data_IF_736398599526
#
_entry.id   IF_736398599526
#
_cell.length_a   1.000
_cell.length_b   1.000
_cell.length_c   1.000
_cell.angle_alpha   90.00
_cell.angle_beta   90.00
_cell.angle_gamma   90.00
#
_symmetry.space_group_name_H-M   'P 1'
#
loop_
_entity.id
_entity.type
_entity.pdbx_description
1 polymer ?
2 water ?
#
# COMPACT_ATOMS: atom_id res chain seq x y z
N UNK A 1 10.31 21.39 21.50
CA UNK A 1 10.26 20.22 22.44
C UNK A 1 10.41 18.89 21.69
N UNK A 2 11.13 17.95 22.30
CA UNK A 2 11.34 16.64 21.69
C UNK A 2 10.05 15.84 21.72
N UNK A 3 9.75 15.17 20.61
CA UNK A 3 8.56 14.33 20.51
C UNK A 3 8.75 13.43 19.30
N UNK A 4 7.94 12.37 19.19
CA UNK A 4 8.10 11.49 18.02
C UNK A 4 7.70 12.30 16.80
N UNK A 5 8.48 12.18 15.74
CA UNK A 5 8.20 12.88 14.50
C UNK A 5 8.57 11.95 13.37
N UNK A 6 7.64 11.74 12.45
CA UNK A 6 7.91 10.88 11.31
C UNK A 6 7.88 11.73 10.04
N UNK A 7 9.03 11.82 9.39
CA UNK A 7 9.15 12.58 8.15
C UNK A 7 8.82 11.66 6.99
N UNK A 8 7.93 12.10 6.12
CA UNK A 8 7.55 11.30 4.97
C UNK A 8 7.79 12.10 3.69
N UNK A 9 8.71 11.62 2.86
CA UNK A 9 9.01 12.30 1.60
C UNK A 9 7.86 11.96 0.66
N UNK A 10 7.27 12.98 0.04
CA UNK A 10 6.16 12.75 -0.87
C UNK A 10 6.55 13.12 -2.30
N UNK A 11 6.13 12.30 -3.27
CA UNK A 11 6.42 12.60 -4.67
C UNK A 11 5.80 13.96 -4.93
N UNK A 12 6.57 14.90 -5.49
CA UNK A 12 6.04 16.25 -5.76
C UNK A 12 4.68 16.26 -6.45
N UNK A 13 4.51 15.37 -7.43
CA UNK A 13 3.27 15.27 -8.19
C UNK A 13 2.08 14.73 -7.38
N UNK A 14 2.33 14.31 -6.14
CA UNK A 14 1.26 13.78 -5.30
C UNK A 14 1.00 14.62 -4.05
N UNK A 15 1.75 15.70 -3.87
CA UNK A 15 1.58 16.54 -2.68
C UNK A 15 0.16 17.09 -2.58
N UNK A 16 -0.44 17.40 -3.72
CA UNK A 16 -1.80 17.91 -3.71
C UNK A 16 -2.79 16.86 -3.24
N UNK A 17 -2.52 15.60 -3.58
CA UNK A 17 -3.41 14.52 -3.19
C UNK A 17 -3.30 14.28 -1.69
N UNK A 18 -2.10 14.46 -1.15
CA UNK A 18 -1.88 14.27 0.28
C UNK A 18 -2.57 15.36 1.10
N UNK A 19 -2.47 16.60 0.63
CA UNK A 19 -3.09 17.72 1.32
C UNK A 19 -4.61 17.70 1.12
N UNK A 20 -5.03 17.50 -0.12
CA UNK A 20 -6.44 17.48 -0.44
C UNK A 20 -6.95 18.90 -0.63
N UNK A 21 -8.07 19.07 -1.36
CA UNK A 21 -8.62 20.41 -1.59
C UNK A 21 -8.92 21.09 -0.27
N UNK A 22 -8.36 22.28 -0.09
CA UNK A 22 -8.56 23.03 1.14
C UNK A 22 -8.00 22.27 2.34
N UNK A 23 -7.08 21.34 2.08
CA UNK A 23 -6.46 20.55 3.14
C UNK A 23 -7.36 19.51 3.79
N UNK A 24 -8.44 19.14 3.11
CA UNK A 24 -9.39 18.18 3.65
C UNK A 24 -8.83 16.77 3.90
N UNK A 25 -7.87 16.34 3.08
CA UNK A 25 -7.30 15.01 3.26
C UNK A 25 -6.38 14.95 4.48
N UNK A 26 -5.43 15.87 4.58
CA UNK A 26 -4.56 15.82 5.75
C UNK A 26 -5.39 16.09 7.01
N UNK A 27 -6.42 16.92 6.88
CA UNK A 27 -7.29 17.23 8.03
C UNK A 27 -7.98 15.96 8.52
N UNK A 28 -8.46 15.14 7.59
CA UNK A 28 -9.14 13.90 7.94
C UNK A 28 -8.17 12.91 8.57
N UNK A 29 -6.94 12.85 8.05
CA UNK A 29 -5.96 11.93 8.63
C UNK A 29 -5.68 12.36 10.06
N UNK A 30 -5.50 13.66 10.26
CA UNK A 30 -5.24 14.21 11.59
C UNK A 30 -6.40 13.90 12.53
N UNK A 31 -7.62 14.14 12.05
CA UNK A 31 -8.83 13.92 12.84
C UNK A 31 -9.00 12.50 13.35
N UNK A 32 -8.75 11.53 12.48
CA UNK A 32 -8.91 10.12 12.85
C UNK A 32 -7.80 9.50 13.69
N UNK A 33 -6.62 10.12 13.66
CA UNK A 33 -5.46 9.60 14.40
C UNK A 33 -4.97 10.44 15.58
N UNK A 34 -5.41 11.69 15.67
CA UNK A 34 -4.96 12.54 16.77
C UNK A 34 -3.54 13.01 16.53
N UNK A 35 -3.21 13.26 15.27
CA UNK A 35 -1.89 13.72 14.91
C UNK A 35 -1.96 15.12 14.32
N UNK A 36 -0.78 15.72 14.15
CA UNK A 36 -0.65 17.03 13.54
C UNK A 36 0.29 16.82 12.36
N UNK A 37 -0.17 17.17 11.18
CA UNK A 37 0.63 16.99 9.98
C UNK A 37 1.02 18.33 9.39
N UNK A 38 2.31 18.54 9.22
CA UNK A 38 2.81 19.79 8.65
C UNK A 38 3.44 19.48 7.30
N UNK A 39 3.18 20.35 6.34
CA UNK A 39 3.68 20.18 4.99
C UNK A 39 4.75 21.20 4.60
N UNK A 40 5.81 20.71 3.96
CA UNK A 40 6.90 21.55 3.48
C UNK A 40 6.79 21.43 1.96
N UNK A 41 6.01 22.31 1.34
CA UNK A 41 5.81 22.25 -0.11
C UNK A 41 7.09 22.37 -0.92
N UNK A 42 7.97 23.28 -0.51
CA UNK A 42 9.22 23.48 -1.23
C UNK A 42 10.10 22.23 -1.27
N UNK A 43 10.06 21.44 -0.20
CA UNK A 43 10.85 20.22 -0.12
C UNK A 43 9.99 18.97 -0.34
N UNK A 44 8.68 19.18 -0.52
CA UNK A 44 7.73 18.09 -0.73
C UNK A 44 7.96 17.02 0.34
N UNK A 45 7.94 17.48 1.59
CA UNK A 45 8.16 16.63 2.75
C UNK A 45 7.00 16.88 3.71
N UNK A 46 6.54 15.81 4.35
CA UNK A 46 5.45 15.92 5.31
C UNK A 46 5.97 15.45 6.67
N UNK A 47 5.56 16.12 7.74
CA UNK A 47 5.99 15.72 9.07
C UNK A 47 4.75 15.36 9.88
N UNK A 48 4.75 14.16 10.45
CA UNK A 48 3.63 13.68 11.25
C UNK A 48 4.05 13.66 12.72
N UNK A 49 3.25 14.31 13.57
CA UNK A 49 3.53 14.38 15.00
C UNK A 49 2.26 14.08 15.79
N UNK A 50 2.42 13.62 17.04
CA UNK A 50 1.23 13.34 17.85
C UNK A 50 0.73 14.69 18.39
N UNK A 51 -0.57 14.81 18.62
CA UNK A 51 -1.10 16.08 19.15
C UNK A 51 -0.83 16.19 20.65
N UNK A 52 -0.60 15.04 21.30
CA UNK A 52 -0.33 14.96 22.74
C UNK A 52 0.63 13.79 22.98
N UNK A 53 1.39 13.82 24.08
CA UNK A 53 2.37 12.74 24.35
C UNK A 53 1.77 11.35 24.47
N UNK A 54 0.54 11.29 24.96
CA UNK A 54 -0.14 10.02 25.15
C UNK A 54 -0.72 9.36 23.91
N UNK A 55 -0.57 9.99 22.74
CA UNK A 55 -1.07 9.40 21.49
C UNK A 55 -0.16 8.19 21.24
N UNK A 56 -0.73 6.99 21.05
CA UNK A 56 0.12 5.82 20.83
C UNK A 56 0.88 5.80 19.51
N UNK A 57 2.01 5.07 19.47
CA UNK A 57 2.86 4.93 18.29
C UNK A 57 2.08 4.45 17.08
N UNK A 58 1.17 3.50 17.28
CA UNK A 58 0.38 2.98 16.17
C UNK A 58 -0.41 4.08 15.45
N UNK A 59 -0.92 5.05 16.19
CA UNK A 59 -1.68 6.15 15.58
C UNK A 59 -0.78 7.00 14.71
N UNK A 60 0.42 7.28 15.22
CA UNK A 60 1.40 8.09 14.51
C UNK A 60 1.92 7.35 13.26
N UNK A 61 2.27 6.09 13.46
CA UNK A 61 2.78 5.26 12.38
C UNK A 61 1.76 5.04 11.26
N UNK A 62 0.51 4.74 11.61
CA UNK A 62 -0.50 4.53 10.57
C UNK A 62 -0.81 5.83 9.82
N UNK A 63 -0.78 6.96 10.53
CA UNK A 63 -1.02 8.25 9.89
C UNK A 63 0.05 8.44 8.81
N UNK A 64 1.29 8.10 9.16
CA UNK A 64 2.42 8.23 8.23
C UNK A 64 2.29 7.24 7.08
N UNK A 65 1.73 6.06 7.34
CA UNK A 65 1.57 5.06 6.29
C UNK A 65 0.53 5.52 5.28
N UNK A 66 -0.52 6.18 5.76
CA UNK A 66 -1.55 6.69 4.86
C UNK A 66 -0.91 7.70 3.90
N UNK A 67 -0.10 8.60 4.45
CA UNK A 67 0.57 9.60 3.62
C UNK A 67 1.47 8.92 2.58
N UNK A 68 2.23 7.92 3.01
CA UNK A 68 3.11 7.21 2.10
C UNK A 68 2.31 6.53 0.99
N UNK A 69 1.18 5.92 1.37
CA UNK A 69 0.32 5.23 0.40
C UNK A 69 -0.24 6.19 -0.66
N UNK A 70 -0.61 7.40 -0.25
CA UNK A 70 -1.14 8.39 -1.20
C UNK A 70 -0.01 8.85 -2.12
N UNK A 71 1.17 9.04 -1.55
CA UNK A 71 2.35 9.44 -2.32
C UNK A 71 2.65 8.39 -3.40
N UNK A 72 2.49 7.12 -3.05
CA UNK A 72 2.74 6.02 -3.98
C UNK A 72 1.72 5.92 -5.11
N UNK A 73 0.58 6.59 -4.97
CA UNK A 73 -0.41 6.55 -6.04
C UNK A 73 -1.84 6.23 -5.64
N UNK A 74 -2.04 5.69 -4.44
CA UNK A 74 -3.38 5.36 -3.98
C UNK A 74 -4.22 6.61 -3.72
N UNK A 75 -5.50 6.58 -4.12
CA UNK A 75 -6.32 7.76 -3.83
C UNK A 75 -6.55 7.72 -2.31
N UNK A 76 -6.75 8.88 -1.67
CA UNK A 76 -6.97 8.90 -0.22
C UNK A 76 -7.96 7.86 0.31
N UNK A 77 -9.11 7.74 -0.36
CA UNK A 77 -10.14 6.81 0.07
C UNK A 77 -9.62 5.38 0.24
N UNK A 78 -8.72 4.95 -0.64
CA UNK A 78 -8.18 3.60 -0.51
C UNK A 78 -7.08 3.57 0.54
N UNK A 79 -6.25 4.61 0.56
CA UNK A 79 -5.15 4.70 1.52
C UNK A 79 -5.63 4.67 2.98
N UNK A 80 -6.81 5.23 3.25
CA UNK A 80 -7.35 5.25 4.61
C UNK A 80 -7.51 3.85 5.21
N UNK A 81 -7.51 2.84 4.34
CA UNK A 81 -7.64 1.46 4.81
C UNK A 81 -6.50 1.13 5.76
N UNK A 82 -5.37 1.81 5.60
CA UNK A 82 -4.20 1.59 6.43
C UNK A 82 -4.41 2.01 7.89
N UNK A 83 -5.51 2.71 8.15
CA UNK A 83 -5.83 3.14 9.51
C UNK A 83 -6.50 1.98 10.24
N UNK A 84 -6.92 0.98 9.49
CA UNK A 84 -7.59 -0.17 10.07
C UNK A 84 -6.63 -1.15 10.72
N UNK A 85 -7.18 -1.90 11.67
CA UNK A 85 -6.42 -2.88 12.41
C UNK A 85 -5.91 -4.00 11.50
N UNK A 86 -4.65 -4.35 11.68
CA UNK A 86 -4.01 -5.42 10.92
C UNK A 86 -3.70 -5.12 9.45
N UNK A 87 -4.07 -3.94 8.96
CA UNK A 87 -3.78 -3.61 7.56
C UNK A 87 -2.38 -3.00 7.47
N UNK A 88 -1.60 -3.44 6.49
CA UNK A 88 -0.25 -2.92 6.29
C UNK A 88 -0.02 -2.53 4.83
N UNK A 89 1.07 -1.82 4.59
CA UNK A 89 1.44 -1.38 3.26
C UNK A 89 2.71 -2.09 2.84
N UNK A 90 2.65 -2.77 1.70
CA UNK A 90 3.81 -3.47 1.16
C UNK A 90 4.05 -2.90 -0.22
N UNK A 91 5.32 -2.71 -0.57
CA UNK A 91 5.65 -2.14 -1.87
C UNK A 91 6.63 -3.00 -2.66
N UNK A 92 6.36 -3.14 -3.95
CA UNK A 92 7.23 -3.88 -4.85
C UNK A 92 7.86 -2.84 -5.77
N UNK A 93 9.18 -2.66 -5.66
CA UNK A 93 9.86 -1.70 -6.51
C UNK A 93 10.29 -2.46 -7.76
N UNK A 94 9.60 -2.19 -8.88
CA UNK A 94 9.88 -2.88 -10.12
C UNK A 94 11.29 -2.67 -10.68
N UNK A 95 11.97 -1.60 -10.27
CA UNK A 95 13.32 -1.38 -10.76
C UNK A 95 14.28 -2.40 -10.17
N UNK A 96 13.83 -3.10 -9.14
CA UNK A 96 14.64 -4.14 -8.52
C UNK A 96 14.69 -5.33 -9.48
N UNK A 97 13.77 -5.33 -10.44
CA UNK A 97 13.69 -6.39 -11.43
C UNK A 97 14.24 -5.95 -12.78
N UNK A 98 13.71 -4.85 -13.30
CA UNK A 98 14.10 -4.33 -14.60
C UNK A 98 15.11 -3.18 -14.60
N UNK A 99 15.65 -2.85 -13.43
CA UNK A 99 16.62 -1.78 -13.36
C UNK A 99 16.12 -0.48 -13.98
N UNK A 100 16.99 0.18 -14.75
CA UNK A 100 16.64 1.45 -15.38
C UNK A 100 15.99 1.31 -16.76
N UNK A 101 15.70 0.09 -17.18
CA UNK A 101 15.09 -0.10 -18.50
C UNK A 101 13.63 0.32 -18.57
N UNK A 102 13.37 1.42 -19.28
CA UNK A 102 12.03 1.95 -19.45
C UNK A 102 11.14 1.00 -20.25
N UNK A 103 11.71 0.41 -21.31
CA UNK A 103 10.96 -0.50 -22.15
C UNK A 103 10.62 -1.80 -21.43
N UNK A 104 11.54 -2.29 -20.62
CA UNK A 104 11.28 -3.52 -19.87
C UNK A 104 10.23 -3.24 -18.80
N UNK A 105 10.35 -2.07 -18.17
CA UNK A 105 9.40 -1.66 -17.14
C UNK A 105 8.00 -1.62 -17.75
N UNK A 106 7.88 -1.00 -18.92
CA UNK A 106 6.58 -0.93 -19.57
C UNK A 106 6.04 -2.32 -19.88
N UNK A 107 6.90 -3.22 -20.34
CA UNK A 107 6.43 -4.56 -20.65
C UNK A 107 5.93 -5.31 -19.42
N UNK A 108 6.67 -5.27 -18.32
CA UNK A 108 6.21 -5.98 -17.14
C UNK A 108 4.97 -5.34 -16.52
N UNK A 109 4.84 -4.02 -16.63
CA UNK A 109 3.66 -3.37 -16.09
C UNK A 109 2.45 -3.87 -16.87
N UNK A 110 2.66 -4.15 -18.15
CA UNK A 110 1.58 -4.66 -18.98
C UNK A 110 1.12 -6.03 -18.50
N UNK A 111 2.07 -6.86 -18.07
CA UNK A 111 1.76 -8.20 -17.55
C UNK A 111 1.06 -8.10 -16.19
N UNK A 112 1.54 -7.20 -15.34
CA UNK A 112 0.97 -7.01 -14.01
C UNK A 112 -0.44 -6.46 -14.07
N UNK A 113 -0.67 -5.50 -14.96
CA UNK A 113 -1.99 -4.91 -15.12
C UNK A 113 -2.91 -5.85 -15.89
N UNK A 114 -2.40 -6.38 -17.00
CA UNK A 114 -3.19 -7.29 -17.82
C UNK A 114 -4.14 -6.53 -18.73
N UNK A 115 -4.73 -7.22 -19.70
CA UNK A 115 -5.67 -6.59 -20.61
C UNK A 115 -6.90 -6.14 -19.84
N UNK A 116 -7.21 -4.85 -19.92
CA UNK A 116 -8.36 -4.33 -19.21
C UNK A 116 -8.16 -4.38 -17.70
N UNK A 117 -6.91 -4.40 -17.27
CA UNK A 117 -6.60 -4.46 -15.85
C UNK A 117 -7.07 -5.74 -15.20
N UNK A 118 -7.24 -6.78 -16.00
CA UNK A 118 -7.70 -8.08 -15.52
C UNK A 118 -6.75 -8.80 -14.57
N UNK A 119 -5.45 -8.69 -14.81
CA UNK A 119 -4.47 -9.37 -13.96
C UNK A 119 -4.43 -8.73 -12.57
N UNK A 120 -4.36 -7.40 -12.54
CA UNK A 120 -4.32 -6.67 -11.28
C UNK A 120 -5.58 -6.97 -10.46
N UNK A 121 -6.74 -6.95 -11.11
CA UNK A 121 -8.00 -7.21 -10.41
C UNK A 121 -8.08 -8.64 -9.87
N UNK A 122 -7.59 -9.61 -10.65
CA UNK A 122 -7.62 -11.00 -10.22
C UNK A 122 -6.81 -11.18 -8.94
N UNK A 123 -5.62 -10.60 -8.90
CA UNK A 123 -4.79 -10.71 -7.71
C UNK A 123 -5.49 -10.03 -6.53
N UNK A 124 -6.07 -8.85 -6.75
CA UNK A 124 -6.78 -8.14 -5.67
C UNK A 124 -7.94 -8.97 -5.11
N UNK A 125 -8.72 -9.57 -6.00
CA UNK A 125 -9.87 -10.38 -5.59
C UNK A 125 -9.46 -11.64 -4.85
N UNK A 126 -8.39 -12.29 -5.33
CA UNK A 126 -7.92 -13.52 -4.71
C UNK A 126 -7.32 -13.29 -3.33
N UNK A 127 -6.67 -12.15 -3.13
CA UNK A 127 -6.02 -11.84 -1.86
C UNK A 127 -6.76 -10.83 -1.00
N UNK A 128 -7.82 -10.24 -1.54
CA UNK A 128 -8.59 -9.23 -0.82
C UNK A 128 -7.67 -8.09 -0.39
N UNK A 129 -6.93 -7.55 -1.36
CA UNK A 129 -6.02 -6.43 -1.12
C UNK A 129 -6.29 -5.32 -2.15
N UNK A 130 -5.76 -4.13 -1.89
CA UNK A 130 -5.87 -3.02 -2.83
C UNK A 130 -4.48 -2.98 -3.45
N UNK A 131 -4.40 -2.88 -4.77
CA UNK A 131 -3.12 -2.83 -5.45
C UNK A 131 -3.06 -1.64 -6.40
N UNK A 132 -2.00 -0.84 -6.28
CA UNK A 132 -1.83 0.30 -7.16
C UNK A 132 -0.54 0.14 -7.95
N UNK A 133 -0.64 0.23 -9.27
CA UNK A 133 0.53 0.12 -10.12
C UNK A 133 0.93 1.54 -10.51
N UNK A 134 1.95 2.06 -9.84
CA UNK A 134 2.40 3.42 -10.13
C UNK A 134 3.44 3.45 -11.23
N UNK A 135 4.27 4.49 -11.23
CA UNK A 135 5.32 4.66 -12.23
C UNK A 135 6.23 3.43 -12.30
N UNK A 136 6.78 3.04 -11.15
CA UNK A 136 7.65 1.88 -11.10
C UNK A 136 7.50 1.13 -9.79
N UNK A 137 6.56 1.57 -8.96
CA UNK A 137 6.31 0.93 -7.67
C UNK A 137 4.89 0.38 -7.61
N UNK A 138 4.74 -0.88 -7.20
CA UNK A 138 3.41 -1.46 -7.05
C UNK A 138 3.14 -1.54 -5.55
N UNK A 139 2.19 -0.73 -5.09
CA UNK A 139 1.85 -0.67 -3.67
C UNK A 139 0.66 -1.58 -3.36
N UNK A 140 0.73 -2.25 -2.21
CA UNK A 140 -0.30 -3.20 -1.80
C UNK A 140 -0.75 -2.94 -0.37
N UNK A 141 -2.06 -2.94 -0.15
CA UNK A 141 -2.62 -2.75 1.18
C UNK A 141 -3.48 -3.96 1.54
N UNK A 142 -3.19 -4.58 2.68
CA UNK A 142 -3.96 -5.73 3.14
C UNK A 142 -3.37 -6.25 4.44
N UNK A 143 -3.90 -7.33 5.01
CA UNK A 143 -3.29 -7.83 6.24
C UNK A 143 -1.99 -8.51 5.83
N UNK A 144 -1.11 -8.73 6.80
CA UNK A 144 0.20 -9.32 6.54
C UNK A 144 0.29 -10.46 5.53
N UNK A 145 -0.39 -11.57 5.80
CA UNK A 145 -0.32 -12.71 4.90
C UNK A 145 -0.88 -12.47 3.50
N UNK A 146 -2.02 -11.80 3.41
CA UNK A 146 -2.62 -11.51 2.12
C UNK A 146 -1.76 -10.53 1.31
N UNK A 147 -1.23 -9.50 1.97
CA UNK A 147 -0.37 -8.54 1.28
C UNK A 147 0.90 -9.23 0.78
N UNK A 148 1.45 -10.14 1.59
CA UNK A 148 2.65 -10.85 1.19
C UNK A 148 2.35 -11.82 0.04
N UNK A 149 1.14 -12.38 0.03
CA UNK A 149 0.74 -13.30 -1.05
C UNK A 149 0.66 -12.51 -2.36
N UNK A 150 0.03 -11.34 -2.30
CA UNK A 150 -0.11 -10.48 -3.47
C UNK A 150 1.27 -10.02 -3.97
N UNK A 151 2.15 -9.69 -3.04
CA UNK A 151 3.50 -9.23 -3.37
C UNK A 151 4.21 -10.29 -4.20
N UNK A 152 4.11 -11.54 -3.74
CA UNK A 152 4.74 -12.65 -4.42
C UNK A 152 4.17 -12.80 -5.84
N UNK A 153 2.84 -12.76 -5.96
CA UNK A 153 2.20 -12.88 -7.27
C UNK A 153 2.68 -11.78 -8.22
N UNK A 154 2.76 -10.55 -7.70
CA UNK A 154 3.23 -9.42 -8.49
C UNK A 154 4.68 -9.64 -8.93
N UNK A 155 5.52 -10.10 -8.01
CA UNK A 155 6.91 -10.36 -8.35
C UNK A 155 7.01 -11.44 -9.43
N UNK A 156 6.21 -12.50 -9.30
CA UNK A 156 6.20 -13.59 -10.28
C UNK A 156 5.83 -13.07 -11.68
N UNK A 157 4.87 -12.15 -11.75
CA UNK A 157 4.47 -11.60 -13.04
C UNK A 157 5.57 -10.71 -13.60
N UNK A 158 6.23 -9.96 -12.72
CA UNK A 158 7.30 -9.06 -13.14
C UNK A 158 8.49 -9.86 -13.64
N UNK A 159 8.50 -11.15 -13.34
CA UNK A 159 9.58 -12.02 -13.77
C UNK A 159 9.23 -12.82 -15.03
N UNK A 160 8.02 -12.64 -15.54
CA UNK A 160 7.62 -13.32 -16.76
C UNK A 160 6.78 -14.59 -16.69
N UNK A 161 6.39 -15.00 -15.48
CA UNK A 161 5.58 -16.21 -15.32
C UNK A 161 4.25 -16.05 -16.03
N UNK A 162 3.66 -17.15 -16.47
CA UNK A 162 2.35 -17.11 -17.14
C UNK A 162 1.35 -16.64 -16.09
N UNK A 163 0.24 -16.06 -16.52
CA UNK A 163 -0.78 -15.61 -15.58
C UNK A 163 -1.41 -16.80 -14.87
N UNK A 164 -1.73 -17.85 -15.62
CA UNK A 164 -2.35 -19.05 -15.05
C UNK A 164 -1.46 -19.66 -13.98
N UNK A 165 -0.15 -19.62 -14.22
CA UNK A 165 0.84 -20.14 -13.28
C UNK A 165 0.73 -19.36 -11.97
N UNK A 166 0.77 -18.04 -12.08
CA UNK A 166 0.67 -17.17 -10.92
C UNK A 166 -0.65 -17.38 -10.17
N UNK A 167 -1.76 -17.43 -10.89
CA UNK A 167 -3.06 -17.61 -10.26
C UNK A 167 -3.17 -18.96 -9.56
N UNK A 168 -2.66 -20.01 -10.19
CA UNK A 168 -2.72 -21.34 -9.59
C UNK A 168 -1.93 -21.34 -8.28
N UNK A 169 -0.75 -20.72 -8.29
CA UNK A 169 0.10 -20.64 -7.11
C UNK A 169 -0.56 -19.81 -6.01
N UNK A 170 -1.09 -18.65 -6.39
CA UNK A 170 -1.77 -17.76 -5.45
C UNK A 170 -2.96 -18.48 -4.82
N UNK A 171 -3.63 -19.28 -5.63
CA UNK A 171 -4.79 -20.07 -5.22
C UNK A 171 -4.38 -21.01 -4.07
N UNK A 172 -3.24 -21.68 -4.24
CA UNK A 172 -2.73 -22.60 -3.23
C UNK A 172 -2.41 -21.84 -1.96
N UNK A 173 -1.70 -20.73 -2.10
CA UNK A 173 -1.31 -19.90 -0.97
C UNK A 173 -2.52 -19.37 -0.21
N UNK A 174 -3.51 -18.84 -0.94
CA UNK A 174 -4.70 -18.27 -0.31
C UNK A 174 -5.65 -19.30 0.29
N UNK A 175 -5.77 -20.46 -0.34
CA UNK A 175 -6.65 -21.49 0.20
C UNK A 175 -6.06 -21.96 1.53
N UNK A 176 -4.73 -22.00 1.60
CA UNK A 176 -4.02 -22.40 2.81
C UNK A 176 -4.25 -21.40 3.94
N UNK A 177 -4.16 -20.11 3.61
CA UNK A 177 -4.36 -19.04 4.59
C UNK A 177 -5.78 -19.06 5.15
N UNK A 178 -6.76 -19.14 4.26
CA UNK A 178 -8.15 -19.14 4.67
C UNK A 178 -8.53 -20.43 5.39
N UNK A 179 -7.98 -21.56 4.95
CA UNK A 179 -8.28 -22.82 5.61
C UNK A 179 -7.82 -22.74 7.06
N UNK A 180 -6.59 -22.26 7.26
CA UNK A 180 -6.02 -22.13 8.59
C UNK A 180 -6.87 -21.21 9.45
N UNK A 181 -7.34 -20.12 8.87
CA UNK A 181 -8.17 -19.18 9.61
C UNK A 181 -9.47 -19.86 10.03
N UNK A 182 -10.11 -20.57 9.10
CA UNK A 182 -11.36 -21.25 9.40
C UNK A 182 -11.18 -22.29 10.51
N UNK A 183 -10.09 -23.04 10.45
CA UNK A 183 -9.83 -24.07 11.46
C UNK A 183 -9.56 -23.45 12.82
N UNK A 184 -8.85 -22.34 12.86
CA UNK A 184 -8.57 -21.67 14.13
C UNK A 184 -9.88 -21.20 14.73
N UNK A 185 -10.75 -20.67 13.88
CA UNK A 185 -12.05 -20.19 14.33
C UNK A 185 -12.87 -21.37 14.88
N UNK A 186 -13.00 -22.42 14.09
CA UNK A 186 -13.73 -23.61 14.50
C UNK A 186 -13.23 -24.12 15.85
N UNK A 187 -11.91 -24.24 15.97
CA UNK A 187 -11.29 -24.73 17.20
C UNK A 187 -11.60 -23.84 18.40
N UNK A 188 -11.67 -22.53 18.18
CA UNK A 188 -11.95 -21.59 19.26
C UNK A 188 -13.39 -21.64 19.71
N UNK A 189 -14.30 -21.69 18.75
CA UNK A 189 -15.71 -21.74 19.06
C UNK A 189 -16.31 -23.00 18.48
#
# INVERSE_FOLDING_TARGET
AMKPRIYVKVKPERLGAVIGPRGEVKAEIMRRTGTVITVDTENSMVIVEPEAEGIPPVNLMKAAEVVKAISLGFPPEKAFRLLEEDQILVVVDLKQVVGDSQNHLKRIKGRIIGEGGRARRTIEEMTDTYINVGEYEVAIIGDYERAMAAKQAIEMLAEGRMHSTVYRHLERIMREIKRRERLKMWAREEL
#
